data_IF_474780481546
#
_entry.id   IF_474780481546
#
_cell.length_a   1.000
_cell.length_b   1.000
_cell.length_c   1.000
_cell.angle_alpha   90.00
_cell.angle_beta   90.00
_cell.angle_gamma   90.00
#
_symmetry.space_group_name_H-M   'P 1'
#
loop_
_entity.id
_entity.type
_entity.pdbx_description
1 polymer ?
#
# COMPACT_ATOMS: atom_id res chain seq x y z
N UNK A 1 -17.53 0.81 7.81
CA UNK A 1 -16.75 1.96 8.47
C UNK A 1 -14.91 2.03 8.41
N UNK A 2 -14.44 2.56 8.54
CA UNK A 2 -12.92 2.11 8.55
C UNK A 2 -12.71 2.38 10.28
N UNK A 3 -11.63 0.78 10.29
CA UNK A 3 -11.30 0.16 11.62
C UNK A 3 -9.51 0.85 11.44
N UNK A 4 -9.37 1.55 12.34
CA UNK A 4 -7.72 1.84 12.21
C UNK A 4 -7.41 1.51 13.77
N UNK A 5 -6.12 0.45 13.84
CA UNK A 5 -5.66 0.39 15.30
C UNK A 5 -4.26 1.50 15.64
N UNK A 6 -3.86 2.10 15.04
CA UNK A 6 -2.55 3.28 14.99
C UNK A 6 -3.27 4.44 15.11
N UNK A 7 -2.51 5.00 16.53
CA UNK A 7 -2.52 6.94 16.40
C UNK A 7 -2.19 7.40 15.51
N UNK A 8 -1.27 7.18 14.35
CA UNK A 8 -0.90 7.87 13.09
C UNK A 8 -2.22 8.42 12.37
N UNK A 9 -3.23 6.95 12.51
CA UNK A 9 -4.04 6.78 11.40
C UNK A 9 -5.44 7.76 11.71
N UNK A 10 -5.23 7.95 13.09
CA UNK A 10 -6.55 8.33 13.93
C UNK A 10 -6.11 9.84 13.40
N UNK A 11 -5.30 10.39 13.16
CA UNK A 11 -4.95 11.73 12.71
C UNK A 11 -5.11 11.98 11.05
N UNK A 12 -5.30 11.04 10.47
CA UNK A 12 -5.43 11.16 8.64
C UNK A 12 -6.82 10.67 8.60
N UNK A 13 -7.77 10.54 9.49
CA UNK A 13 -9.17 10.28 9.47
C UNK A 13 -9.79 10.72 8.29
N UNK A 14 -9.78 12.04 8.13
CA UNK A 14 -10.38 13.00 7.11
C UNK A 14 -9.97 12.35 5.71
N UNK A 15 -8.94 11.81 5.69
CA UNK A 15 -7.95 11.46 4.57
C UNK A 15 -8.65 9.85 4.00
N UNK A 16 -8.60 9.29 5.03
CA UNK A 16 -8.99 7.94 4.82
C UNK A 16 -10.59 8.02 5.04
N UNK A 17 -11.50 8.94 5.27
CA UNK A 17 -12.67 9.04 4.65
C UNK A 17 -13.28 9.83 3.43
N UNK A 18 -12.08 10.67 2.53
CA UNK A 18 -12.09 10.73 1.65
C UNK A 18 -11.44 9.71 0.73
N UNK A 19 -11.08 9.01 0.71
CA UNK A 19 -10.06 7.98 -0.05
C UNK A 19 -10.92 7.41 -0.15
N UNK A 20 -11.44 6.57 0.72
CA UNK A 20 -12.12 5.40 0.94
C UNK A 20 -13.75 5.08 0.85
N UNK A 21 -14.23 4.43 -0.43
CA UNK A 21 -15.61 4.10 -0.05
C UNK A 21 -15.96 3.06 0.89
N UNK A 22 -17.07 3.00 2.11
CA UNK A 22 -17.04 2.60 3.24
C UNK A 22 -18.43 1.67 2.84
N UNK A 23 -19.51 2.20 1.69
CA UNK A 23 -20.54 1.51 1.45
C UNK A 23 -20.48 -0.27 1.20
N UNK A 24 -19.33 -0.33 0.73
CA UNK A 24 -19.37 -1.77 1.29
C UNK A 24 -19.45 -2.39 1.90
N UNK A 25 -19.02 -2.28 3.17
CA UNK A 25 -19.05 -2.36 4.13
C UNK A 25 -17.53 -2.08 5.25
N UNK A 26 -17.44 -2.31 6.23
CA UNK A 26 -15.76 -2.43 7.01
C UNK A 26 -15.19 -3.00 6.26
N UNK A 27 -14.04 -1.65 6.54
CA UNK A 27 -12.53 -2.35 6.15
C UNK A 27 -11.61 -1.85 7.39
N UNK A 28 -10.50 -2.92 7.37
CA UNK A 28 -9.43 -2.76 8.54
C UNK A 28 -8.50 -1.74 7.64
N UNK A 29 -7.50 -0.84 7.95
CA UNK A 29 -6.32 -0.26 7.50
C UNK A 29 -5.30 -0.25 8.13
N UNK A 30 -4.15 -0.21 7.59
CA UNK A 30 -2.42 -0.29 8.52
C UNK A 30 -2.01 0.58 7.54
N UNK A 31 -1.30 1.20 7.70
CA UNK A 31 -0.11 2.00 7.22
C UNK A 31 1.33 1.90 6.84
N UNK A 32 1.27 1.22 6.15
CA UNK A 32 2.55 0.39 5.76
C UNK A 32 2.95 -1.05 6.52
N UNK A 33 4.44 -1.53 6.15
CA UNK A 33 4.45 -2.83 6.99
C UNK A 33 5.32 -3.06 8.23
N UNK A 34 4.64 -2.40 8.86
CA UNK A 34 5.51 -1.74 10.13
C UNK A 34 4.63 -2.83 10.92
N UNK A 35 5.64 -3.55 12.59
CA UNK A 35 5.08 -4.30 13.36
C UNK A 35 4.13 -3.75 14.22
N UNK A 36 3.72 -2.23 14.47
CA UNK A 36 3.02 -1.58 14.75
C UNK A 36 1.31 -1.94 13.96
N UNK A 37 1.12 -2.57 12.37
CA UNK A 37 -0.09 -2.96 12.03
C UNK A 37 -0.32 -4.15 12.17
N UNK A 38 0.62 -5.18 13.34
CA UNK A 38 0.47 -6.29 13.30
C UNK A 38 -1.16 -6.77 13.83
N UNK A 39 -1.32 -5.90 14.93
CA UNK A 39 -2.82 -5.74 15.26
C UNK A 39 -3.82 -5.84 14.50
N UNK A 40 -3.29 -4.88 13.71
CA UNK A 40 -4.59 -4.38 12.83
C UNK A 40 -5.10 -5.83 11.92
N UNK A 41 -3.92 -6.22 11.41
CA UNK A 41 -3.82 -7.74 10.34
C UNK A 41 -4.78 -8.54 11.12
N UNK A 42 -4.06 -9.47 12.37
CA UNK A 42 -4.86 -10.57 13.09
C UNK A 42 -6.16 -9.85 13.28
N UNK A 43 -6.94 -9.00 13.56
CA UNK A 43 -8.26 -8.46 13.51
C UNK A 43 -8.54 -8.65 12.57
N UNK A 44 -8.67 -7.89 11.66
CA UNK A 44 -9.32 -7.88 10.17
C UNK A 44 -9.26 -9.71 9.35
N UNK A 45 -8.51 -10.28 9.80
CA UNK A 45 -8.44 -11.70 9.58
C UNK A 45 -9.36 -12.83 10.56
N UNK A 46 -9.60 -12.25 11.61
CA UNK A 46 -10.26 -13.07 13.12
C UNK A 46 -11.49 -12.56 12.47
N UNK A 47 -11.96 -11.24 12.03
CA UNK A 47 -12.82 -11.35 11.34
C UNK A 47 -13.40 -11.43 10.38
N UNK A 48 -12.67 -11.72 9.35
CA UNK A 48 -12.46 -11.86 8.13
C UNK A 48 -13.27 -10.48 7.12
N UNK A 49 -12.58 -9.24 7.60
CA UNK A 49 -12.47 -8.24 6.83
C UNK A 49 -11.51 -8.22 6.04
N UNK A 50 -11.96 -7.11 4.83
CA UNK A 50 -10.60 -6.73 4.15
C UNK A 50 -9.67 -5.82 4.38
N UNK A 51 -8.19 -5.93 4.53
CA UNK A 51 -7.11 -5.08 5.08
C UNK A 51 -6.58 -4.60 4.04
N UNK A 52 -6.76 -3.43 4.17
CA UNK A 52 -5.45 -2.56 2.88
C UNK A 52 -4.60 -1.98 4.35
N UNK A 53 -3.42 -2.10 3.11
CA UNK A 53 -1.75 -1.24 3.39
C UNK A 53 -1.83 0.04 2.79
N UNK A 54 -2.27 1.36 3.54
CA UNK A 54 -1.87 1.96 2.97
C UNK A 54 0.25 3.01 2.84
N UNK A 55 0.21 3.71 1.93
CA UNK A 55 1.27 4.50 1.77
C UNK A 55 1.21 6.04 1.12
N UNK A 56 2.42 6.51 1.37
CA UNK A 56 2.40 7.80 1.17
C UNK A 56 2.45 6.93 -0.65
N UNK A 57 1.90 8.34 -1.63
CA UNK A 57 2.23 8.08 -3.02
C UNK A 57 3.36 8.29 -3.70
N UNK A 58 3.85 7.72 -4.55
CA UNK A 58 5.07 8.10 -5.17
C UNK A 58 5.50 9.78 -5.61
N UNK A 59 4.68 10.20 -5.60
CA UNK A 59 4.42 11.69 -5.94
C UNK A 59 4.08 12.28 -4.48
N UNK A 60 4.59 12.30 -3.35
CA UNK A 60 3.61 12.65 -1.90
C UNK A 60 3.27 14.40 -2.09
N UNK A 61 4.13 15.38 -2.05
CA UNK A 61 3.98 16.62 -1.71
C UNK A 61 4.96 17.51 -2.31
N UNK A 62 4.72 18.71 -1.71
CA UNK A 62 5.52 20.00 -2.38
C UNK A 62 6.85 20.18 -1.33
N UNK A 63 6.40 19.87 0.11
CA UNK A 63 7.39 19.86 1.42
C UNK A 63 7.23 18.64 1.41
N UNK A 64 8.29 18.16 2.89
CA UNK A 64 8.36 16.90 3.69
C UNK A 64 7.45 16.44 4.36
N UNK A 65 7.06 15.07 4.24
CA UNK A 65 6.07 14.57 5.42
C UNK A 65 6.60 15.07 6.72
N UNK A 66 7.74 15.05 7.21
CA UNK A 66 7.96 15.24 8.70
C UNK A 66 7.92 17.21 8.89
N UNK A 67 8.08 17.94 7.64
CA UNK A 67 7.34 19.14 8.00
C UNK A 67 5.81 19.50 8.56
N UNK A 68 5.25 18.22 7.93
CA UNK A 68 3.39 17.81 7.90
C UNK A 68 2.77 18.24 6.76
N UNK A 69 3.51 18.36 5.75
CA UNK A 69 2.69 18.54 4.29
C UNK A 69 2.28 17.25 4.31
N UNK A 70 0.49 17.40 3.64
CA UNK A 70 -0.45 16.63 3.41
C UNK A 70 0.28 16.13 1.94
N UNK A 71 0.08 14.45 2.19
CA UNK A 71 0.15 14.11 1.10
C UNK A 71 -1.09 14.13 -0.34
N UNK A 72 -0.23 14.57 -1.48
CA UNK A 72 -0.75 14.73 -2.59
C UNK A 72 -1.68 13.02 -2.88
N UNK A 73 -0.65 12.16 -2.87
CA UNK A 73 -1.10 10.77 -3.69
C UNK A 73 -0.84 9.95 -2.15
N UNK A 74 -1.51 8.57 -2.44
CA UNK A 74 -1.55 7.62 -1.57
C UNK A 74 -1.70 6.19 -2.44
N UNK A 75 -0.37 5.49 -1.84
CA UNK A 75 -0.98 3.91 -2.61
C UNK A 75 -1.95 3.48 -1.27
N UNK A 76 -3.00 2.29 -2.13
CA UNK A 76 -4.32 1.56 -1.36
C UNK A 76 -3.51 0.39 -2.11
N UNK A 77 -2.95 -0.50 -1.25
CA UNK A 77 -2.72 -2.16 -1.58
C UNK A 77 -3.11 -2.79 -0.90
N UNK A 78 -4.21 -4.07 -1.09
CA UNK A 78 -4.97 -5.33 -0.61
C UNK A 78 -4.18 -6.34 -0.92
N UNK A 79 -3.04 -6.61 -1.26
CA UNK A 79 -1.95 -7.63 -1.86
C UNK A 79 -0.85 -7.63 -0.45
N UNK A 80 -0.60 -6.11 -0.14
CA UNK A 80 1.08 -6.04 0.31
C UNK A 80 1.18 -4.41 0.50
N UNK A 81 2.60 -4.35 0.08
CA UNK A 81 2.50 -2.97 -0.30
C UNK A 81 3.95 -3.14 -0.86
N UNK A 82 4.41 -2.07 -1.68
CA UNK A 82 5.33 -2.21 -2.75
C UNK A 82 6.54 -2.32 -2.32
N UNK A 83 7.55 -2.10 -1.68
CA UNK A 83 8.61 -1.93 -1.05
C UNK A 83 8.87 -3.36 -0.22
N UNK A 84 7.97 -4.43 0.11
CA UNK A 84 8.00 -5.22 0.48
C UNK A 84 8.69 -6.34 0.05
N UNK A 85 9.59 -7.00 -0.67
CA UNK A 85 9.98 -8.00 -1.18
C UNK A 85 9.68 -9.16 -0.44
N UNK A 86 9.10 -9.54 0.86
CA UNK A 86 8.77 -11.04 0.93
C UNK A 86 7.66 -11.06 0.45
N UNK A 87 6.51 -10.23 0.44
CA UNK A 87 5.35 -10.54 -0.41
C UNK A 87 5.03 -10.08 -1.74
N UNK A 88 3.87 -10.70 -2.49
CA UNK A 88 3.45 -9.96 -3.68
C UNK A 88 2.65 -8.26 -3.03
N UNK A 89 2.59 -7.65 -4.16
CA UNK A 89 1.79 -6.25 -3.63
C UNK A 89 1.13 -6.02 -5.28
N UNK A 90 0.03 -5.60 -5.17
CA UNK A 90 -0.79 -4.75 -6.05
C UNK A 90 -0.11 -4.24 -7.44
N UNK A 91 0.69 -3.94 -6.99
CA UNK A 91 1.59 -2.96 -7.78
C UNK A 91 2.55 -3.83 -8.76
N UNK A 92 3.24 -4.88 -8.05
CA UNK A 92 3.99 -6.04 -8.99
C UNK A 92 3.04 -6.93 -9.72
N UNK A 93 1.59 -7.12 -9.42
CA UNK A 93 0.67 -7.99 -10.30
C UNK A 93 0.42 -7.13 -11.28
N UNK A 94 0.38 -5.60 -11.45
CA UNK A 94 0.06 -4.43 -12.44
C UNK A 94 1.28 -4.98 -12.82
N UNK A 95 2.20 -4.95 -13.28
CA UNK A 95 3.52 -4.57 -13.91
C UNK A 95 3.25 -6.00 -14.21
N UNK A 96 3.27 -7.37 -14.00
CA UNK A 96 3.39 -8.43 -14.21
C UNK A 96 2.32 -8.71 -15.67
N UNK A 97 1.21 -8.24 -15.35
CA UNK A 97 -0.44 -7.76 -15.89
C UNK A 97 0.30 -7.66 -17.29
N UNK A 98 1.67 -6.34 -17.45
CA UNK A 98 1.81 -5.80 -18.55
C UNK A 98 3.09 -6.24 -19.29
N UNK A 99 3.50 -7.21 -18.83
CA UNK A 99 5.06 -7.92 -19.24
C UNK A 99 4.39 -8.70 -20.61
N UNK A 100 3.55 -8.85 -20.84
CA UNK A 100 3.02 -9.66 -22.31
C UNK A 100 3.06 -8.09 -23.40
N UNK A 101 3.13 -6.60 -22.99
CA UNK A 101 3.11 -5.88 -24.25
C UNK A 101 4.62 -5.22 -23.93
N UNK A 102 5.52 -5.63 -23.49
CA UNK A 102 7.03 -5.40 -23.78
C UNK A 102 8.08 -6.38 -24.29
N UNK A 103 8.42 -6.32 -25.18
CA UNK A 103 9.33 -7.00 -26.11
C UNK A 103 10.36 -7.41 -25.02
N UNK A 104 10.46 -8.94 -24.97
CA UNK A 104 11.35 -9.83 -23.79
C UNK A 104 12.46 -9.48 -24.62
N UNK A 105 13.19 -9.25 -23.58
CA UNK A 105 14.59 -8.47 -23.73
C UNK A 105 15.41 -10.39 -24.19
N UNK A 106 16.30 -10.73 -25.54
CA UNK A 106 16.48 -11.73 -25.59
C UNK A 106 17.51 -12.40 -24.55
N UNK A 107 16.72 -13.72 -24.60
CA UNK A 107 18.05 -14.31 -23.35
C UNK A 107 18.83 -15.19 -24.44
N UNK A 108 20.06 -14.52 -23.44
CA UNK A 108 21.24 -14.11 -23.97
C UNK A 108 21.96 -13.18 -23.21
N UNK A 109 22.63 -13.43 -22.21
CA UNK A 109 23.46 -13.06 -20.96
C UNK A 109 25.31 -12.67 -21.67
N UNK A 110 25.21 -11.72 -22.66
CA UNK A 110 26.45 -11.51 -22.41
C UNK A 110 26.79 -10.55 -20.82
N UNK A 111 28.03 -11.67 -20.71
CA UNK A 111 28.42 -10.91 -19.61
C UNK A 111 28.71 -9.98 -19.58
N UNK A 112 28.01 -9.07 -18.28
CA UNK A 112 28.04 -7.94 -17.91
C UNK A 112 29.16 -7.62 -16.69
N UNK A 113 30.46 -8.09 -16.53
CA UNK A 113 31.39 -7.92 -15.77
C UNK A 113 30.98 -6.68 -14.97
N UNK A 114 30.86 -6.45 -14.03
CA UNK A 114 31.35 -5.50 -12.73
C UNK A 114 31.69 -6.92 -11.65
#
# INVERSE_FOLDING_TARGET
>A
MIITTSSGLKRKRALLDALLDTTMGDIVVGWGNKANTEKARRYAEKHRLPYLTLEDGFLRSMGLGVSGDAPLSIVVDDLGIYYDAAKPSRLETLILAQEDLLPRLPEGGGRFGW
#
